data_IF_427005158111
#
_entry.id   IF_427005158111
#
_cell.length_a   1.000
_cell.length_b   1.000
_cell.length_c   1.000
_cell.angle_alpha   90.00
_cell.angle_beta   90.00
_cell.angle_gamma   90.00
#
_symmetry.space_group_name_H-M   'P 1'
#
loop_
_entity.id
_entity.type
_entity.pdbx_description
1 polymer ?
#
# COMPACT_ATOMS: atom_id res chain seq x y z
N UNK A 1 7.63 10.05 11.56
CA UNK A 1 6.25 10.53 11.65
C UNK A 1 5.68 10.55 12.20
N UNK A 2 4.57 11.41 12.46
CA UNK A 2 3.99 11.56 13.63
C UNK A 2 3.16 9.84 14.22
N UNK A 3 3.22 9.59 15.43
CA UNK A 3 2.67 8.50 16.08
C UNK A 3 1.60 8.71 15.76
N UNK A 4 0.48 9.65 16.05
CA UNK A 4 -1.15 9.62 15.90
C UNK A 4 -1.00 8.96 14.25
N UNK A 5 -0.49 9.73 13.13
CA UNK A 5 -0.66 9.28 11.79
C UNK A 5 -1.19 7.42 12.36
N UNK A 6 0.62 6.87 12.54
CA UNK A 6 0.71 5.06 13.03
C UNK A 6 -0.68 4.63 13.23
N UNK A 7 -1.08 5.37 14.21
CA UNK A 7 -2.12 4.63 15.18
C UNK A 7 -3.69 4.86 14.25
N UNK A 8 -3.73 6.11 13.60
CA UNK A 8 -4.71 6.14 12.64
C UNK A 8 -4.50 4.77 11.67
N UNK A 9 -3.62 4.69 11.07
CA UNK A 9 -3.28 3.43 10.31
C UNK A 9 -3.48 2.33 10.72
N UNK A 10 -3.55 2.02 11.57
CA UNK A 10 -3.29 0.50 12.29
C UNK A 10 -4.99 0.76 13.11
N UNK A 11 -5.96 1.85 12.85
CA UNK A 11 -7.25 1.01 13.16
C UNK A 11 -7.85 1.53 11.91
N UNK A 12 -7.80 1.74 10.91
CA UNK A 12 -8.22 0.91 9.34
C UNK A 12 -9.00 0.09 9.32
N UNK A 13 -10.25 -0.16 9.33
CA UNK A 13 -10.59 -1.57 9.41
C UNK A 13 -10.64 -2.19 8.15
N UNK A 14 -10.35 -1.56 7.15
CA UNK A 14 -10.36 -1.95 5.20
C UNK A 14 -9.31 -2.63 5.59
N UNK A 15 -8.16 -1.74 5.65
CA UNK A 15 -6.90 -2.12 5.34
C UNK A 15 -6.88 -3.87 6.63
N UNK A 16 -6.92 -3.79 7.58
CA UNK A 16 -6.87 -4.76 8.72
C UNK A 16 -8.00 -5.58 8.06
N UNK A 17 -8.76 -5.78 7.58
CA UNK A 17 -9.24 -6.66 6.92
C UNK A 17 -8.87 -7.78 5.95
N UNK A 18 -7.85 -6.75 5.02
CA UNK A 18 -7.60 -7.26 4.09
C UNK A 18 -5.93 -7.78 4.43
N UNK A 19 -5.42 -7.92 5.77
CA UNK A 19 -4.31 -8.37 6.24
C UNK A 19 -3.14 -7.29 5.87
N UNK A 20 -3.05 -6.58 5.54
CA UNK A 20 -1.85 -5.12 5.03
C UNK A 20 -1.61 -5.27 6.60
N UNK A 21 -0.03 -5.16 6.67
CA UNK A 21 0.74 -4.78 7.72
C UNK A 21 1.94 -3.46 7.08
N UNK A 22 1.89 -2.91 8.01
CA UNK A 22 2.68 -1.60 8.14
C UNK A 22 4.40 -1.66 8.55
N UNK A 23 5.13 -2.20 7.78
CA UNK A 23 7.07 -2.61 8.23
C UNK A 23 7.53 -1.68 8.27
N UNK A 24 7.47 -0.35 7.89
CA UNK A 24 8.03 0.97 8.55
C UNK A 24 7.68 2.14 7.16
N UNK A 25 7.93 3.23 8.11
CA UNK A 25 7.76 4.87 7.66
C UNK A 25 8.81 5.36 8.06
N UNK A 26 8.92 6.13 6.58
CA UNK A 26 9.97 7.32 7.05
C UNK A 26 9.40 8.61 6.35
N UNK A 27 10.13 9.87 6.30
CA UNK A 27 9.99 10.88 5.88
C UNK A 27 9.60 9.95 4.17
N UNK A 28 8.46 11.07 4.01
CA UNK A 28 8.48 10.21 2.44
C UNK A 28 8.12 8.88 2.06
N UNK A 29 8.09 8.16 2.70
CA UNK A 29 8.14 6.94 2.50
C UNK A 29 7.35 6.00 2.76
N UNK A 30 7.24 4.63 2.64
CA UNK A 30 6.30 3.65 3.09
C UNK A 30 6.41 1.90 2.72
N UNK A 31 6.59 1.42 3.86
CA UNK A 31 6.55 -0.23 3.55
C UNK A 31 5.60 -0.91 4.00
N UNK A 32 4.65 -1.78 2.95
CA UNK A 32 3.74 -2.44 3.54
C UNK A 32 4.03 -3.84 3.52
N UNK A 33 3.55 -4.78 3.84
CA UNK A 33 3.52 -6.12 3.67
C UNK A 33 2.05 -6.95 3.04
N UNK A 34 1.80 -7.94 2.92
CA UNK A 34 0.64 -8.88 2.78
C UNK A 34 1.15 -10.53 2.43
N UNK A 35 0.67 -10.75 3.23
CA UNK A 35 0.46 -12.76 3.29
C UNK A 35 -0.36 -12.90 2.42
N UNK A 36 -0.34 -13.81 1.22
CA UNK A 36 -1.29 -14.02 0.56
C UNK A 36 -1.87 -15.54 0.79
N UNK A 37 -3.40 -15.15 0.80
CA UNK A 37 -3.99 -15.81 1.79
C UNK A 37 -4.78 -16.32 0.55
N UNK A 38 -6.35 -17.52 1.03
CA UNK A 38 -7.16 -17.56 -0.11
C UNK A 38 -8.18 -16.49 -0.63
N UNK A 39 -8.45 -15.60 0.66
CA UNK A 39 -9.48 -14.15 0.70
C UNK A 39 -8.40 -13.21 0.01
N UNK A 40 -7.52 -13.45 -0.35
CA UNK A 40 -6.84 -12.38 -1.28
C UNK A 40 -6.62 -12.58 -2.82
N UNK A 41 -7.22 -13.80 -2.66
CA UNK A 41 -7.18 -14.13 -4.28
C UNK A 41 -8.45 -14.37 -4.86
N UNK A 42 -8.14 -14.13 -6.88
CA UNK A 42 -9.04 -14.43 -7.41
C UNK A 42 -9.70 -15.86 -8.10
N UNK A 43 -11.01 -15.79 -8.86
CA UNK A 43 -11.29 -17.47 -9.02
C UNK A 43 -10.12 -18.21 -9.52
N UNK A 44 -9.03 -18.10 -10.33
CA UNK A 44 -8.34 -17.98 -10.71
C UNK A 44 -6.74 -18.69 -9.83
N UNK A 45 -7.39 -18.21 -8.67
CA UNK A 45 -6.37 -18.51 -7.45
C UNK A 45 -5.00 -17.45 -7.36
N UNK A 46 -4.66 -16.63 -8.41
CA UNK A 46 -4.17 -15.16 -8.50
C UNK A 46 -4.39 -14.09 -7.38
N UNK A 47 -3.42 -13.10 -7.10
CA UNK A 47 -3.69 -12.14 -6.38
C UNK A 47 -4.63 -11.40 -7.16
N UNK A 48 -5.78 -10.92 -6.17
CA UNK A 48 -7.30 -10.41 -6.91
C UNK A 48 -6.34 -8.70 -6.84
N UNK A 49 -7.29 -8.16 -7.85
CA UNK A 49 -6.76 -6.85 -8.57
C UNK A 49 -6.81 -5.91 -6.97
N UNK A 50 -8.09 -6.46 -6.72
CA UNK A 50 -8.72 -5.53 -5.82
C UNK A 50 -7.40 -5.28 -4.62
N UNK A 51 -7.08 -6.36 -4.69
CA UNK A 51 -6.09 -6.65 -2.88
C UNK A 51 -4.92 -5.52 -3.40
N UNK A 52 -4.40 -5.67 -4.88
CA UNK A 52 -3.17 -4.54 -5.02
C UNK A 52 -3.50 -3.41 -4.86
N UNK A 53 -4.90 -3.16 -5.24
CA UNK A 53 -5.16 -1.66 -5.29
C UNK A 53 -5.38 -1.37 -3.99
N UNK A 54 -5.90 -2.03 -3.05
CA UNK A 54 -6.37 -1.69 -1.93
C UNK A 54 -4.74 -1.53 -1.14
N UNK A 55 -3.96 -2.73 -1.54
CA UNK A 55 -2.72 -2.15 -0.95
C UNK A 55 -2.10 -1.08 -0.75
N UNK A 56 -1.96 -0.50 -2.72
CA UNK A 56 -1.33 0.33 -3.00
C UNK A 56 -1.68 1.41 -2.01
N UNK A 57 -3.23 2.03 -2.29
CA UNK A 57 -3.76 2.89 -1.72
C UNK A 57 -3.19 3.28 -0.07
N UNK A 58 -3.41 1.81 0.61
CA UNK A 58 -2.94 2.42 1.94
C UNK A 58 -1.61 2.48 2.00
N UNK A 59 -0.82 1.76 1.06
CA UNK A 59 0.94 2.63 1.47
C UNK A 59 0.80 3.99 0.75
N UNK A 60 0.38 4.50 -0.50
CA UNK A 60 0.20 5.87 -0.62
C UNK A 60 -0.29 6.68 0.60
N UNK A 61 -1.42 6.32 0.87
CA UNK A 61 -2.03 7.08 2.19
C UNK A 61 -1.03 7.32 3.05
N UNK A 62 -0.13 5.97 3.80
CA UNK A 62 0.52 6.18 4.52
C UNK A 62 1.42 6.98 4.07
N UNK A 63 2.15 7.08 3.25
CA UNK A 63 3.34 7.89 2.44
C UNK A 63 2.97 9.31 2.49
N UNK A 64 1.82 9.77 2.16
CA UNK A 64 1.36 10.81 2.22
C UNK A 64 1.35 11.89 3.29
N UNK A 65 0.73 10.71 4.69
CA UNK A 65 0.78 11.12 5.62
C UNK A 65 1.62 11.23 6.45
N UNK A 66 2.99 10.69 6.37
CA UNK A 66 4.29 10.76 6.95
C UNK A 66 4.72 11.97 7.41
N UNK A 67 4.38 13.41 6.77
CA UNK A 67 4.57 14.87 6.84
C UNK A 67 3.39 15.40 8.24
N UNK A 68 2.77 14.71 8.81
CA UNK A 68 1.62 15.13 9.90
C UNK A 68 0.37 15.33 9.38
N UNK A 69 -0.11 15.50 8.08
CA UNK A 69 -1.18 15.95 7.58
C UNK A 69 -1.98 14.99 7.33
N UNK A 70 -3.39 15.30 7.05
CA UNK A 70 -4.21 14.29 6.78
C UNK A 70 -4.51 14.54 5.29
N UNK A 71 -4.54 13.36 4.74
CA UNK A 71 -5.01 13.33 3.24
C UNK A 71 -6.17 12.48 2.89
N UNK A 72 -6.61 12.60 1.78
CA UNK A 72 -8.22 11.47 0.89
C UNK A 72 -7.25 11.40 -0.26
N UNK A 73 -7.37 9.85 -0.98
CA UNK A 73 -7.10 9.61 -2.32
C UNK A 73 -8.21 10.46 -2.80
N UNK A 74 -7.62 10.99 -4.07
CA UNK A 74 -8.62 11.61 -5.03
C UNK A 74 -8.40 11.45 -6.15
N UNK A 75 -7.45 10.36 -6.79
CA UNK A 75 -7.30 10.18 -7.88
C UNK A 75 -6.09 9.07 -7.93
N UNK A 76 -6.29 8.02 -8.63
CA UNK A 76 -5.17 6.64 -8.93
C UNK A 76 -4.93 6.29 -10.06
N UNK A 77 -4.27 6.00 -10.49
CA UNK A 77 -3.29 5.16 -11.94
C UNK A 77 -2.89 4.08 -11.09
N UNK A 78 -3.36 2.41 -12.06
CA UNK A 78 -2.66 1.09 -11.37
C UNK A 78 -2.01 0.55 -12.91
N UNK A 79 -1.48 0.18 -12.37
CA UNK A 79 -0.81 -1.09 -13.83
C UNK A 79 -0.34 -2.45 -12.77
N UNK A 80 -1.30 -3.42 -13.91
CA UNK A 80 -1.01 -4.80 -13.50
C UNK A 80 -0.38 -5.38 -14.59
N UNK A 81 1.11 -5.86 -14.09
CA UNK A 81 2.28 -5.99 -14.82
C UNK A 81 2.35 -7.55 -14.76
N UNK A 82 2.76 -8.09 -13.26
CA UNK A 82 2.48 -9.31 -13.36
C UNK A 82 2.05 -10.15 -11.72
N UNK A 83 1.63 -11.52 -11.89
CA UNK A 83 0.74 -11.73 -10.91
C UNK A 83 1.51 -13.26 -10.49
N UNK A 84 1.36 -13.52 -9.05
CA UNK A 84 1.12 -14.81 -8.06
C UNK A 84 0.17 -15.43 -7.60
N UNK A 85 0.61 -16.88 -7.52
CA UNK A 85 -0.69 -17.53 -6.40
C UNK A 85 -0.21 -17.26 -5.01
N UNK A 86 1.07 -17.39 -4.80
CA UNK A 86 1.13 -17.51 -3.09
C UNK A 86 2.46 -16.76 -2.64
N UNK A 87 2.97 -17.04 -1.64
CA UNK A 87 3.92 -16.28 -0.90
C UNK A 87 3.66 -14.38 0.03
N UNK A 88 4.20 -13.93 0.36
CA UNK A 88 4.15 -12.37 0.50
C UNK A 88 4.17 -11.09 -0.86
N UNK A 89 3.52 -10.05 -0.46
CA UNK A 89 3.48 -9.15 -1.12
C UNK A 89 4.38 -7.95 -0.19
N UNK A 90 5.05 -7.15 -0.95
CA UNK A 90 5.86 -5.77 -0.16
C UNK A 90 5.82 -4.51 -1.37
N UNK A 91 4.90 -3.49 -0.90
CA UNK A 91 4.60 -2.55 -0.98
C UNK A 91 5.42 -1.03 -0.63
N UNK A 92 6.02 -0.54 -1.81
CA UNK A 92 7.05 0.28 -1.42
C UNK A 92 6.24 2.01 -2.22
N UNK A 93 6.56 3.23 -0.87
CA UNK A 93 5.39 4.06 -1.79
C UNK A 93 6.78 5.32 -1.45
N UNK A 94 6.61 6.02 -2.32
CA UNK A 94 7.48 7.04 -2.43
C UNK A 94 6.56 8.32 -2.47
N UNK A 95 7.08 9.64 -2.09
CA UNK A 95 6.82 10.80 -2.69
C UNK A 95 7.18 11.27 -4.12
N UNK A 96 6.43 11.56 -4.48
CA UNK A 96 7.04 12.02 -6.13
C UNK A 96 6.63 13.81 -5.95
N UNK A 97 6.34 14.31 -5.46
CA UNK A 97 5.47 15.65 -4.89
C UNK A 97 4.86 15.96 -4.39
N UNK A 98 5.16 16.55 -3.00
CA UNK A 98 4.49 17.26 -2.29
C UNK A 98 4.03 18.65 -2.39
N UNK A 99 3.17 19.16 -2.68
CA UNK A 99 2.21 20.43 -2.70
C UNK A 99 1.72 21.20 -1.65
N UNK A 100 1.23 22.06 -1.41
CA UNK A 100 0.21 22.70 -0.17
C UNK A 100 -0.85 21.66 -0.35
N UNK A 101 -1.47 21.56 -1.40
CA UNK A 101 -3.16 20.51 -1.01
C UNK A 101 -3.08 19.43 -1.61
N UNK A 102 -1.69 18.99 -2.29
CA UNK A 102 -2.01 17.56 -3.65
C UNK A 102 -0.33 16.84 -2.93
N UNK A 103 -0.59 15.75 -2.60
CA UNK A 103 0.64 14.77 -2.47
C UNK A 103 0.60 14.06 -3.54
N UNK A 104 1.87 13.82 -4.24
CA UNK A 104 1.59 12.91 -5.46
C UNK A 104 2.62 11.29 -4.80
N UNK A 105 1.85 10.44 -4.82
CA UNK A 105 3.20 9.58 -4.52
C UNK A 105 3.10 8.21 -5.49
N UNK A 106 3.92 7.48 -5.60
CA UNK A 106 4.39 6.24 -6.46
C UNK A 106 4.44 5.29 -5.72
N UNK A 107 3.79 3.91 -5.93
CA UNK A 107 4.01 3.33 -4.93
C UNK A 107 4.22 1.61 -6.06
N UNK A 108 4.96 1.03 -6.13
CA UNK A 108 5.51 -0.12 -6.34
C UNK A 108 5.33 -1.68 -5.56
N UNK A 109 4.91 -2.91 -6.17
CA UNK A 109 4.56 -3.96 -5.24
C UNK A 109 5.23 -5.05 -5.98
N UNK A 110 5.84 -5.74 -5.28
CA UNK A 110 6.78 -6.59 -5.66
C UNK A 110 6.15 -8.05 -4.78
N UNK A 111 6.84 -8.90 -5.47
CA UNK A 111 6.75 -10.22 -4.89
C UNK A 111 7.97 -11.07 -4.05
N UNK A 112 7.91 -12.24 -3.22
CA UNK A 112 9.55 -12.62 -2.62
C UNK A 112 10.32 -12.33 -3.19
N UNK A 113 10.46 -12.23 -4.89
CA UNK A 113 11.68 -12.76 -5.51
C UNK A 113 11.79 -11.35 -5.96
N UNK A 114 11.37 -10.07 -5.33
CA UNK A 114 11.80 -9.02 -5.93
C UNK A 114 11.31 -8.66 -7.56
N UNK A 115 10.46 -9.74 -7.66
CA UNK A 115 9.80 -9.28 -9.41
C UNK A 115 8.77 -7.89 -8.99
N UNK A 116 8.59 -7.36 -10.05
CA UNK A 116 7.54 -6.49 -9.58
C UNK A 116 5.85 -6.84 -10.38
N UNK A 117 4.85 -6.22 -9.70
CA UNK A 117 3.96 -6.77 -10.46
C UNK A 117 2.88 -5.51 -10.19
#
# INVERSE_FOLDING_TARGET
>A
MQEQNIAQMLENPFMQYNHIEIVSVTSDSAVMSLDIRRDTTNIYGYVHGGAFFTMADCCAGLTARSDGRQYVTQNASVNFIHNVKAGHLTARGRTVSRRRHICVVAVEITDETDTLL
#
